data_IF_497255876327
#
_entry.id   IF_497255876327
#
_cell.length_a   1.000
_cell.length_b   1.000
_cell.length_c   1.000
_cell.angle_alpha   90.00
_cell.angle_beta   90.00
_cell.angle_gamma   90.00
#
_symmetry.space_group_name_H-M   'P 1'
#
loop_
_entity.id
_entity.type
_entity.pdbx_description
1 polymer ?
#
# COMPACT_ATOMS: atom_id res chain seq x y z
N UNK A 1 -31.29 -20.68 -18.56
CA UNK A 1 -30.97 -19.68 -18.01
C UNK A 1 -30.21 -19.51 -17.17
N UNK A 2 -29.35 -18.50 -17.13
CA UNK A 2 -27.91 -18.16 -16.49
C UNK A 2 -28.35 -17.33 -15.15
N UNK A 3 -27.85 -18.06 -13.78
CA UNK A 3 -28.25 -17.90 -12.68
C UNK A 3 -27.55 -16.23 -12.25
N UNK A 4 -27.82 -15.58 -11.56
CA UNK A 4 -27.09 -14.10 -11.36
C UNK A 4 -25.49 -14.64 -10.95
N UNK A 5 -24.81 -13.83 -10.60
CA UNK A 5 -23.63 -13.93 -10.31
C UNK A 5 -23.25 -12.95 -9.26
N UNK A 6 -24.11 -12.03 -8.93
CA UNK A 6 -23.24 -11.08 -7.82
C UNK A 6 -22.40 -10.56 -8.07
N UNK A 7 -21.41 -10.10 -9.28
CA UNK A 7 -20.60 -9.43 -9.79
C UNK A 7 -20.89 -7.95 -9.79
N UNK A 8 -21.83 -7.75 -10.17
CA UNK A 8 -22.45 -6.03 -10.05
C UNK A 8 -23.81 -6.14 -9.59
N UNK A 9 -23.88 -5.04 -9.10
CA UNK A 9 -25.25 -5.00 -7.91
C UNK A 9 -26.05 -4.30 -9.02
N UNK A 10 -27.43 -5.24 -9.09
CA UNK A 10 -28.36 -4.82 -9.96
C UNK A 10 -29.36 -3.62 -9.52
N UNK A 11 -29.67 -3.82 -8.51
CA UNK A 11 -30.68 -2.40 -7.77
C UNK A 11 -30.06 -1.81 -6.87
N UNK A 12 -29.76 -0.37 -7.37
CA UNK A 12 -28.85 0.53 -6.19
C UNK A 12 -29.80 0.89 -5.15
N UNK A 13 -29.99 1.23 -4.18
CA UNK A 13 -30.48 1.79 -2.94
C UNK A 13 -29.42 2.95 -2.33
N UNK A 14 -29.70 3.94 -2.08
CA UNK A 14 -29.38 5.32 -1.23
C UNK A 14 -29.81 5.14 0.64
N UNK A 15 -29.25 5.61 0.95
CA UNK A 15 -29.16 5.87 2.41
C UNK A 15 -28.64 7.32 2.75
N UNK A 16 -29.08 7.50 3.98
CA UNK A 16 -28.03 8.97 4.30
C UNK A 16 -26.88 8.52 4.72
N UNK A 17 -25.77 9.23 4.32
CA UNK A 17 -24.66 9.14 4.40
C UNK A 17 -24.12 8.52 5.75
N UNK A 18 -23.34 7.46 5.96
CA UNK A 18 -23.07 7.49 7.07
C UNK A 18 -21.83 7.83 7.85
N UNK A 19 -21.77 8.36 9.04
CA UNK A 19 -20.59 9.46 9.41
C UNK A 19 -19.56 8.36 10.32
N UNK A 20 -19.86 6.98 10.71
CA UNK A 20 -18.88 6.62 10.93
C UNK A 20 -19.09 6.01 12.92
N UNK A 21 -18.83 5.36 13.45
CA UNK A 21 -18.84 4.90 14.51
C UNK A 21 -18.20 6.27 15.49
N UNK A 22 -19.27 6.41 16.24
CA UNK A 22 -18.29 7.16 17.60
C UNK A 22 -17.40 6.73 18.19
N UNK A 23 -16.31 7.67 18.17
CA UNK A 23 -14.88 6.97 18.84
C UNK A 23 -14.87 7.15 20.40
N UNK A 24 -13.97 6.79 21.69
CA UNK A 24 -14.33 6.36 22.88
C UNK A 24 -13.50 8.27 23.10
N UNK A 25 -12.96 8.82 22.34
CA UNK A 25 -12.08 9.77 23.08
C UNK A 25 -12.37 10.79 22.29
N UNK A 26 -13.07 12.09 22.77
CA UNK A 26 -13.71 13.44 22.37
C UNK A 26 -12.16 13.74 20.99
N UNK A 27 -11.42 13.61 21.32
CA UNK A 27 -10.17 14.26 20.61
C UNK A 27 -10.03 13.73 19.23
N UNK A 28 -10.37 12.35 19.17
CA UNK A 28 -10.35 11.44 18.18
C UNK A 28 -11.39 11.10 17.61
N UNK A 29 -12.63 11.88 17.85
CA UNK A 29 -13.84 12.00 16.86
C UNK A 29 -13.55 13.51 16.22
N UNK A 30 -12.77 14.83 16.62
CA UNK A 30 -12.52 15.60 16.23
C UNK A 30 -11.71 15.59 15.38
N UNK A 31 -10.45 14.68 14.96
CA UNK A 31 -10.07 14.58 14.32
C UNK A 31 -10.89 13.94 12.45
N UNK A 32 -12.03 13.84 12.77
CA UNK A 32 -12.51 13.25 11.09
C UNK A 32 -13.02 14.74 10.72
N UNK A 33 -12.72 14.66 9.73
CA UNK A 33 -13.30 16.04 8.43
C UNK A 33 -14.52 16.06 8.47
N UNK A 34 -14.99 17.55 8.88
CA UNK A 34 -16.21 17.90 9.15
C UNK A 34 -16.71 17.65 7.49
N UNK A 35 -16.35 17.52 6.25
CA UNK A 35 -16.80 16.99 5.09
C UNK A 35 -17.97 15.73 4.61
N UNK A 36 -19.06 16.77 4.54
CA UNK A 36 -20.30 15.78 4.19
C UNK A 36 -19.57 14.19 3.35
N UNK A 37 -19.77 13.61 3.31
CA UNK A 37 -19.33 12.33 2.57
C UNK A 37 -20.11 12.80 1.37
N UNK A 38 -19.66 12.35 -0.01
CA UNK A 38 -20.01 12.35 -1.11
C UNK A 38 -20.39 10.76 -1.94
N UNK A 39 -21.77 10.53 -2.79
CA UNK A 39 -21.83 9.13 -3.12
C UNK A 39 -21.25 9.28 -4.45
N UNK A 40 -20.62 8.09 -5.00
CA UNK A 40 -20.28 7.94 -6.41
C UNK A 40 -20.82 6.72 -6.85
N UNK A 41 -21.92 6.93 -7.45
CA UNK A 41 -23.13 6.31 -8.05
C UNK A 41 -22.38 4.54 -9.06
N UNK A 42 -21.24 5.48 -9.95
CA UNK A 42 -20.61 4.16 -10.32
C UNK A 42 -19.73 3.20 -9.99
N UNK A 43 -19.48 3.66 -8.44
CA UNK A 43 -18.78 2.94 -7.36
C UNK A 43 -20.00 2.08 -7.24
N UNK A 44 -20.83 2.55 -6.63
CA UNK A 44 -22.24 1.29 -6.19
C UNK A 44 -22.17 0.01 -7.43
N UNK A 45 -21.78 0.26 -8.31
CA UNK A 45 -21.72 -1.73 -9.23
C UNK A 45 -21.11 -2.64 -8.93
N UNK A 46 -19.50 -2.35 -7.97
CA UNK A 46 -18.82 -2.74 -7.05
C UNK A 46 -18.89 -2.87 -5.98
N UNK A 47 -19.21 -1.64 -5.24
CA UNK A 47 -19.42 -1.72 -3.68
C UNK A 47 -20.01 -0.98 -2.83
N UNK A 48 -19.53 -0.04 -2.40
CA UNK A 48 -20.24 0.90 -1.38
C UNK A 48 -19.88 2.20 -2.44
N UNK A 49 -20.73 2.94 -2.39
CA UNK A 49 -20.93 4.68 -3.40
C UNK A 49 -20.58 5.43 -2.42
N UNK A 50 -20.30 5.58 -1.16
CA UNK A 50 -19.96 6.68 -0.57
C UNK A 50 -18.63 7.19 -0.22
N UNK A 51 -18.10 7.45 -0.45
CA UNK A 51 -16.63 8.00 -0.47
C UNK A 51 -16.64 9.22 0.85
N UNK A 52 -15.80 9.27 1.98
CA UNK A 52 -15.64 9.87 3.47
C UNK A 52 -16.60 9.31 4.36
N UNK A 53 -16.39 9.85 5.29
CA UNK A 53 -15.62 10.89 5.81
C UNK A 53 -14.22 10.37 5.93
N UNK A 54 -13.12 11.06 6.00
CA UNK A 54 -11.92 11.02 6.36
C UNK A 54 -11.42 11.17 7.94
N UNK A 55 -10.64 10.70 8.86
CA UNK A 55 -10.01 10.49 9.74
C UNK A 55 -8.82 11.68 9.43
N UNK A 56 -8.04 12.95 10.23
CA UNK A 56 -6.96 13.64 9.51
C UNK A 56 -6.65 14.13 10.50
N UNK A 57 -5.96 12.86 11.70
CA UNK A 57 -5.59 14.15 13.17
C UNK A 57 -4.03 14.04 12.50
N UNK A 58 -3.11 14.92 13.84
CA UNK A 58 -1.76 15.21 13.51
C UNK A 58 -0.71 13.95 12.99
N UNK A 59 -1.07 12.51 13.53
CA UNK A 59 -0.38 11.92 12.58
C UNK A 59 -0.33 11.70 10.98
N UNK A 60 -2.00 11.86 10.69
CA UNK A 60 -2.72 12.12 9.33
C UNK A 60 -1.52 13.27 8.60
N UNK A 61 -2.27 14.37 9.21
CA UNK A 61 -1.16 15.40 8.83
C UNK A 61 -0.08 15.22 8.36
N UNK A 62 0.72 15.37 9.48
CA UNK A 62 2.39 14.74 9.23
C UNK A 62 2.89 14.32 8.56
N UNK A 63 1.68 13.01 7.95
CA UNK A 63 2.17 11.90 7.07
C UNK A 63 2.48 12.49 5.64
N UNK A 64 0.86 12.93 5.52
CA UNK A 64 1.07 13.38 3.96
C UNK A 64 2.16 14.58 3.59
N UNK A 65 2.24 15.73 4.70
CA UNK A 65 3.31 16.50 4.78
C UNK A 65 4.81 16.06 4.35
N UNK A 66 5.22 15.34 5.30
CA UNK A 66 5.94 14.01 4.38
C UNK A 66 6.17 13.77 3.42
N UNK A 67 5.52 13.14 3.26
CA UNK A 67 5.18 12.55 1.62
C UNK A 67 5.24 13.52 0.55
N UNK A 68 4.21 14.44 0.81
CA UNK A 68 4.32 15.69 -0.29
C UNK A 68 5.96 16.59 -0.15
N UNK A 69 6.58 16.25 0.71
CA UNK A 69 7.95 16.98 0.51
C UNK A 69 8.91 15.96 -0.57
N UNK A 70 8.90 14.78 -0.11
CA UNK A 70 9.75 13.92 -0.42
C UNK A 70 9.50 13.55 -1.82
N UNK A 71 7.91 12.86 -2.05
CA UNK A 71 7.71 13.20 -4.04
C UNK A 71 7.60 14.02 -4.40
N UNK A 72 7.58 15.53 -4.09
CA UNK A 72 7.64 16.83 -4.64
C UNK A 72 8.89 16.83 -5.45
N UNK A 73 9.72 16.51 -4.04
CA UNK A 73 11.10 16.92 -4.52
C UNK A 73 11.81 15.74 -5.77
N UNK A 74 10.97 14.78 -5.62
CA UNK A 74 11.34 13.55 -6.86
C UNK A 74 11.13 14.21 -8.20
N UNK A 75 10.11 14.38 -8.01
CA UNK A 75 9.18 15.40 -9.07
C UNK A 75 9.97 16.65 -9.68
N UNK A 76 10.30 17.33 -8.59
CA UNK A 76 11.40 18.46 -8.94
C UNK A 76 12.97 18.13 -9.86
N UNK A 77 13.18 17.16 -9.19
CA UNK A 77 14.45 16.65 -9.68
C UNK A 77 14.67 16.39 -10.91
N UNK A 78 13.46 15.26 -11.59
CA UNK A 78 12.99 14.89 -12.49
C UNK A 78 13.08 16.02 -14.07
N UNK A 79 12.16 16.69 -13.33
CA UNK A 79 12.00 18.43 -14.09
C UNK A 79 13.41 18.97 -14.28
N UNK A 80 14.48 19.11 -13.27
CA UNK A 80 15.62 19.85 -13.65
C UNK A 80 16.30 18.71 -14.67
N UNK A 81 16.53 17.47 -14.88
CA UNK A 81 17.01 16.78 -15.62
C UNK A 81 16.50 17.24 -17.14
N UNK A 82 15.26 17.53 -17.52
CA UNK A 82 14.96 17.87 -18.48
C UNK A 82 14.78 19.43 -18.59
N UNK A 83 15.51 20.25 -18.22
CA UNK A 83 15.45 21.77 -18.20
C UNK A 83 13.83 22.67 -18.02
N UNK A 84 13.27 21.69 -17.32
CA UNK A 84 12.17 22.37 -16.92
C UNK A 84 11.01 22.30 -17.94
N UNK A 85 11.15 21.68 -18.87
CA UNK A 85 10.92 21.70 -20.25
C UNK A 85 9.57 20.18 -20.43
N UNK A 86 7.98 20.85 -20.17
CA UNK A 86 6.83 19.73 -19.43
C UNK A 86 6.51 18.77 -20.40
N UNK A 87 6.87 19.27 -21.78
CA UNK A 87 6.76 18.04 -22.73
C UNK A 87 7.81 16.94 -22.73
N UNK A 88 8.53 17.81 -22.35
CA UNK A 88 10.46 16.21 -22.38
C UNK A 88 9.60 15.69 -21.04
N UNK A 89 9.49 16.11 -20.25
CA UNK A 89 8.95 15.49 -18.63
C UNK A 89 8.36 14.69 -19.12
N UNK A 90 6.67 14.86 -19.73
CA UNK A 90 6.13 13.80 -20.08
C UNK A 90 6.76 12.84 -20.93
N UNK A 91 7.27 13.16 -22.09
CA UNK A 91 7.77 12.08 -23.26
C UNK A 91 8.80 11.26 -22.05
N UNK A 92 9.71 11.56 -21.40
CA UNK A 92 10.96 10.79 -20.78
C UNK A 92 10.58 10.39 -19.13
N UNK A 93 9.17 10.91 -18.89
CA UNK A 93 8.71 10.58 -17.52
C UNK A 93 9.09 9.10 -17.03
N UNK A 94 9.11 8.25 -17.82
CA UNK A 94 9.23 6.88 -17.20
C UNK A 94 10.94 6.31 -17.47
N UNK A 95 11.99 7.43 -17.93
CA UNK A 95 13.58 6.98 -18.18
C UNK A 95 14.07 7.92 -16.88
N UNK A 96 13.25 8.59 -16.53
CA UNK A 96 13.69 9.84 -15.53
C UNK A 96 13.95 9.06 -14.25
N UNK A 97 15.16 9.66 -13.51
CA UNK A 97 15.59 9.05 -12.18
C UNK A 97 16.41 9.79 -11.26
N UNK A 98 16.12 9.61 -10.18
CA UNK A 98 16.54 10.08 -9.02
C UNK A 98 17.75 9.30 -8.27
N UNK A 99 18.59 9.54 -8.47
CA UNK A 99 19.86 8.22 -7.86
C UNK A 99 20.55 8.34 -6.61
N UNK A 100 20.77 7.41 -6.15
CA UNK A 100 21.61 7.20 -4.66
C UNK A 100 22.63 8.16 -4.78
N UNK A 101 23.52 8.17 -3.99
CA UNK A 101 24.60 8.75 -3.56
C UNK A 101 26.03 8.00 -4.43
N UNK A 102 27.13 8.64 -5.56
CA UNK A 102 27.95 7.95 -5.68
C UNK A 102 28.26 7.16 -4.85
N UNK A 103 29.32 6.05 -4.98
CA UNK A 103 30.14 5.13 -4.12
C UNK A 103 31.15 5.84 -3.15
N UNK A 104 31.54 7.00 -3.55
CA UNK A 104 33.22 7.99 -2.95
C UNK A 104 32.87 8.43 -2.10
N UNK A 105 31.15 8.73 -1.89
CA UNK A 105 30.59 9.56 -0.40
C UNK A 105 30.35 8.06 1.00
N UNK A 106 30.71 6.77 0.44
CA UNK A 106 30.28 5.69 1.56
C UNK A 106 28.63 6.57 1.74
N UNK A 107 28.56 6.21 3.80
CA UNK A 107 27.49 7.06 3.96
C UNK A 107 27.29 8.31 4.44
N UNK A 108 28.32 8.99 3.90
CA UNK A 108 28.05 10.47 3.74
C UNK A 108 27.22 10.93 3.50
N UNK A 109 26.90 12.19 3.89
CA UNK A 109 25.98 13.24 3.20
C UNK A 109 27.03 14.23 2.31
N UNK A 110 26.27 13.74 0.93
CA UNK A 110 26.96 14.54 -0.64
C UNK A 110 26.27 15.71 -0.67
N UNK A 111 26.78 15.99 -1.89
CA UNK A 111 25.93 17.79 -1.95
C UNK A 111 24.72 17.48 -3.15
N UNK A 112 23.62 18.47 -2.91
CA UNK A 112 22.50 18.12 -3.47
C UNK A 112 22.60 17.90 -4.69
N UNK A 113 23.18 18.45 -5.52
CA UNK A 113 23.48 17.83 -7.15
C UNK A 113 24.34 16.57 -7.47
N UNK A 114 24.39 15.85 -6.26
CA UNK A 114 25.51 14.67 -6.36
C UNK A 114 25.18 13.70 -5.42
N UNK A 115 23.56 13.21 -5.41
CA UNK A 115 22.89 12.38 -4.73
C UNK A 115 22.15 13.11 -3.12
N UNK A 116 22.28 13.91 -2.86
CA UNK A 116 21.78 14.93 -1.63
C UNK A 116 20.67 14.15 -2.13
N UNK A 117 19.75 15.00 -2.76
CA UNK A 117 18.32 14.69 -3.41
C UNK A 117 17.68 13.58 -3.01
N UNK A 118 18.38 12.59 -3.23
CA UNK A 118 18.00 11.12 -2.97
C UNK A 118 17.68 10.77 -1.60
N UNK A 119 18.54 10.76 -1.00
CA UNK A 119 18.99 11.01 0.93
C UNK A 119 17.92 12.06 1.56
N UNK A 120 17.60 13.16 0.31
CA UNK A 120 16.47 14.27 1.23
C UNK A 120 15.07 13.35 1.09
N UNK A 121 14.92 13.19 -0.56
CA UNK A 121 13.26 12.25 -0.83
C UNK A 121 12.86 10.88 0.04
N UNK A 122 14.07 10.65 0.34
CA UNK A 122 13.76 9.05 1.07
C UNK A 122 14.00 9.43 2.63
N UNK A 123 14.52 10.37 3.22
CA UNK A 123 14.34 10.34 4.33
C UNK A 123 12.53 10.73 4.87
N UNK A 124 12.27 11.98 4.35
CA UNK A 124 10.61 12.66 3.94
C UNK A 124 9.87 11.34 3.72
N UNK A 125 9.91 10.36 2.53
CA UNK A 125 9.41 9.77 2.46
C UNK A 125 9.00 8.51 3.44
N UNK A 126 10.30 8.18 3.94
CA UNK A 126 10.68 6.76 5.18
C UNK A 126 9.89 7.51 6.58
N UNK A 127 10.05 8.92 6.93
CA UNK A 127 9.43 9.19 7.92
C UNK A 127 7.80 9.12 7.53
N UNK A 128 7.06 9.65 6.50
CA UNK A 128 5.24 9.99 6.42
C UNK A 128 4.97 8.36 6.24
N UNK A 129 5.74 7.06 6.00
CA UNK A 129 5.30 5.93 5.97
C UNK A 129 5.34 5.58 7.21
N UNK A 130 6.59 5.97 8.21
CA UNK A 130 6.31 5.39 9.94
C UNK A 130 5.41 6.02 10.38
N UNK A 131 5.08 7.25 10.29
CA UNK A 131 4.17 7.93 10.74
C UNK A 131 2.45 7.33 10.20
N UNK A 132 2.50 6.92 9.21
CA UNK A 132 0.96 6.44 8.50
C UNK A 132 1.26 4.98 9.10
N UNK A 133 1.70 4.24 9.39
CA UNK A 133 2.05 3.00 10.34
C UNK A 133 1.29 3.63 11.91
N UNK A 134 1.91 4.43 12.38
CA UNK A 134 1.48 4.82 13.78
C UNK A 134 0.20 5.38 13.60
N UNK A 135 -0.67 6.06 12.46
CA UNK A 135 -1.50 6.82 12.34
C UNK A 135 -2.75 4.95 12.26
N UNK A 136 -2.22 4.48 11.42
CA UNK A 136 -3.30 3.07 11.12
C UNK A 136 -3.29 2.24 12.85
N UNK A 137 -1.91 2.30 13.37
CA UNK A 137 -2.42 1.23 14.80
C UNK A 137 -3.44 2.06 15.19
N UNK A 138 -3.06 3.64 15.47
CA UNK A 138 -4.26 4.47 16.43
C UNK A 138 -5.53 4.63 15.99
N UNK A 139 -5.56 4.39 15.01
CA UNK A 139 -7.46 4.09 14.04
C UNK A 139 -7.90 2.72 14.76
N UNK A 140 -7.00 1.62 14.63
CA UNK A 140 -7.51 0.22 15.35
C UNK A 140 -7.63 0.31 16.63
N UNK A 141 -6.69 0.92 17.70
CA UNK A 141 -6.92 1.23 18.84
C UNK A 141 -8.30 2.00 19.47
N UNK A 142 -8.71 3.18 18.36
CA UNK A 142 -9.92 4.10 18.74
C UNK A 142 -10.55 3.54 18.59
N UNK A 143 -11.12 2.41 17.94
CA UNK A 143 -11.78 1.45 17.42
C UNK A 143 -12.51 0.21 18.63
N UNK A 144 -11.39 -0.12 18.84
CA UNK A 144 -10.97 -0.89 20.03
C UNK A 144 -10.81 -2.43 19.30
N UNK A 145 -10.58 -2.34 18.19
CA UNK A 145 -10.35 -3.35 17.49
C UNK A 145 -8.70 -3.99 17.58
N UNK A 146 -8.68 -5.50 17.33
CA UNK A 146 -7.06 -5.95 16.99
C UNK A 146 -6.01 -4.72 16.00
N UNK A 147 -5.06 -5.37 16.39
CA UNK A 147 -3.62 -4.12 15.16
C UNK A 147 -3.34 -5.48 14.64
N UNK A 148 -4.09 -6.21 13.86
CA UNK A 148 -3.65 -6.95 12.64
C UNK A 148 -3.12 -6.34 11.33
N UNK A 149 -4.32 -5.66 10.96
CA UNK A 149 -3.53 -4.48 9.57
C UNK A 149 -2.00 -4.20 10.01
N UNK A 150 -2.04 -2.85 11.09
CA UNK A 150 -0.75 -2.22 10.90
C UNK A 150 0.40 -3.64 11.46
N UNK A 151 0.01 -4.62 11.84
CA UNK A 151 1.48 -5.53 11.85
C UNK A 151 1.78 -5.80 10.35
N UNK A 152 0.69 -6.68 9.80
CA UNK A 152 0.70 -6.51 8.47
C UNK A 152 1.77 -5.63 7.64
N UNK A 153 1.18 -4.38 7.30
CA UNK A 153 1.91 -3.18 7.02
C UNK A 153 3.40 -3.27 7.83
N UNK A 154 3.89 -3.31 8.94
CA UNK A 154 4.59 -3.80 9.52
C UNK A 154 6.08 -4.24 8.72
N UNK A 155 5.49 -5.53 7.98
CA UNK A 155 5.92 -6.52 7.38
C UNK A 155 6.43 -5.85 5.95
N UNK A 156 5.65 -5.15 5.68
CA UNK A 156 5.63 -4.62 4.06
C UNK A 156 6.95 -3.55 4.22
N UNK A 157 6.90 -2.66 5.08
CA UNK A 157 7.81 -1.74 6.04
C UNK A 157 9.25 -2.31 5.86
N UNK A 158 8.98 -3.44 6.68
CA UNK A 158 10.50 -4.04 6.48
C UNK A 158 11.13 -4.23 5.30
N UNK A 159 10.22 -4.71 3.78
CA UNK A 159 11.32 -4.71 2.59
C UNK A 159 11.96 -3.93 2.15
N UNK A 160 10.74 -2.64 2.82
CA UNK A 160 11.14 -0.78 2.00
C UNK A 160 12.61 -0.65 2.61
N UNK A 161 12.22 -0.95 3.90
CA UNK A 161 13.60 -0.65 4.97
C UNK A 161 15.26 -1.09 4.46
N UNK A 162 14.55 -2.52 4.10
CA UNK A 162 15.52 -3.78 3.85
C UNK A 162 16.50 -3.21 2.44
N UNK A 163 15.51 -2.88 1.34
CA UNK A 163 16.15 -2.40 0.19
C UNK A 163 16.49 -1.07 0.32
N UNK A 164 16.22 0.14 0.94
CA UNK A 164 16.61 1.93 0.67
C UNK A 164 17.34 2.09 2.09
N UNK A 165 17.57 1.28 3.34
CA UNK A 165 18.23 2.03 4.04
C UNK A 165 19.09 0.66 4.69
N UNK A 166 18.94 -0.35 5.10
CA UNK A 166 19.30 -1.37 6.44
C UNK A 166 20.69 -1.86 5.81
N UNK A 167 20.23 -2.56 4.15
CA UNK A 167 21.28 -3.24 3.16
C UNK A 167 21.72 -2.25 3.02
N UNK A 168 21.86 -1.23 2.17
CA UNK A 168 23.16 -0.03 2.08
C UNK A 168 23.97 0.55 3.26
N UNK A 169 23.17 0.16 4.25
CA UNK A 169 24.19 0.67 5.99
C UNK A 169 24.98 -0.34 5.70
N UNK A 170 24.67 -1.68 5.85
CA UNK A 170 25.49 -2.95 5.85
C UNK A 170 26.55 -2.54 4.76
N UNK A 171 26.63 -2.38 3.75
CA UNK A 171 27.31 -2.46 2.79
C UNK A 171 28.06 -1.40 2.84
N UNK A 172 27.97 -0.85 3.59
CA UNK A 172 29.20 0.75 3.50
C UNK A 172 28.79 1.70 2.70
N UNK A 173 27.60 1.65 2.29
CA UNK A 173 27.11 3.01 0.61
C UNK A 173 25.66 3.12 0.17
N UNK A 174 25.23 4.42 -0.02
CA UNK A 174 23.83 4.30 -0.26
C UNK A 174 23.88 3.80 -1.83
N UNK A 175 24.80 4.40 -2.40
CA UNK A 175 25.05 3.60 -4.08
C UNK A 175 24.13 1.97 -3.70
N UNK A 176 23.85 1.15 -2.95
CA UNK A 176 23.66 0.34 -2.69
C UNK A 176 21.73 -0.05 -2.63
N UNK A 177 21.84 1.17 -2.66
CA UNK A 177 20.08 1.70 -2.57
C UNK A 177 19.14 1.43 -3.93
N UNK A 178 18.22 1.55 -3.90
CA UNK A 178 17.51 1.89 -4.77
C UNK A 178 17.07 3.48 -5.74
N UNK A 179 16.93 3.58 -6.62
CA UNK A 179 17.04 4.86 -7.36
C UNK A 179 15.62 5.19 -7.69
N UNK A 180 14.58 6.09 -7.12
CA UNK A 180 13.66 7.01 -7.77
C UNK A 180 12.99 7.02 -9.36
N UNK A 181 12.68 6.06 -9.84
CA UNK A 181 12.47 6.32 -10.91
C UNK A 181 11.52 5.13 -11.70
N UNK A 182 10.63 4.90 -13.09
CA UNK A 182 10.33 3.86 -12.92
C UNK A 182 11.26 2.45 -13.92
N UNK A 183 11.77 2.98 -15.04
CA UNK A 183 13.22 1.65 -15.86
C UNK A 183 14.10 1.84 -14.71
N UNK A 184 14.70 2.87 -14.35
CA UNK A 184 15.47 2.91 -13.58
C UNK A 184 15.43 1.74 -12.10
N UNK A 185 14.62 1.69 -11.66
CA UNK A 185 14.41 0.67 -10.52
C UNK A 185 14.02 -0.75 -10.69
N UNK A 186 13.58 -1.04 -12.16
CA UNK A 186 13.55 -1.94 -12.91
C UNK A 186 14.89 -2.50 -13.15
N UNK A 187 15.80 -1.77 -13.71
CA UNK A 187 17.54 -1.80 -14.21
C UNK A 187 18.13 -2.20 -12.91
N UNK A 188 17.79 -1.79 -11.91
CA UNK A 188 18.61 -1.74 -10.82
C UNK A 188 17.93 -3.46 -10.11
N UNK A 189 16.73 -3.52 -9.76
CA UNK A 189 16.28 -4.55 -9.86
C UNK A 189 16.85 -6.34 -10.51
N UNK A 190 17.66 -5.83 -12.08
CA UNK A 190 17.64 -7.32 -12.46
C UNK A 190 19.54 -6.66 -12.27
N UNK A 191 20.21 -5.91 -12.47
CA UNK A 191 21.21 -5.76 -12.12
C UNK A 191 21.43 -6.34 -10.49
N UNK A 192 20.52 -5.99 -9.13
CA UNK A 192 21.02 -6.92 -8.28
C UNK A 192 20.85 -8.39 -8.30
N UNK A 193 19.98 -9.08 -9.36
CA UNK A 193 19.87 -10.31 -9.47
C UNK A 193 21.35 -10.93 -10.12
N UNK A 194 21.96 -9.97 -11.01
CA UNK A 194 22.97 -10.55 -11.97
C UNK A 194 24.92 -10.25 -10.77
N UNK A 195 24.53 -8.97 -10.20
CA UNK A 195 25.24 -9.04 -9.06
C UNK A 195 25.76 -10.09 -7.82
N UNK A 196 24.48 -10.95 -7.63
CA UNK A 196 24.23 -11.68 -6.73
C UNK A 196 24.15 -12.86 -7.14
N UNK A 197 24.36 -13.43 -8.56
CA UNK A 197 24.67 -14.69 -9.15
C UNK A 197 23.54 -15.21 -9.26
N UNK A 198 22.52 -14.68 -9.69
CA UNK A 198 21.17 -14.94 -9.98
C UNK A 198 20.16 -15.46 -8.78
N UNK A 199 19.11 -14.30 -8.58
CA UNK A 199 18.33 -14.50 -7.65
C UNK A 199 17.30 -16.00 -7.30
N UNK A 200 17.23 -16.45 -8.13
CA UNK A 200 16.60 -17.32 -8.49
C UNK A 200 17.36 -18.46 -7.40
N UNK A 201 18.46 -18.42 -7.42
CA UNK A 201 18.62 -19.30 -6.43
C UNK A 201 18.94 -19.31 -4.77
N UNK A 202 18.51 -18.15 -4.58
CA UNK A 202 17.87 -17.75 -3.66
C UNK A 202 16.80 -18.08 -2.75
N UNK A 203 16.83 -18.79 -1.85
CA UNK A 203 15.75 -19.81 -0.96
C UNK A 203 14.68 -19.00 -0.45
N UNK A 204 15.12 -17.70 0.56
CA UNK A 204 14.31 -16.28 0.61
C UNK A 204 13.60 -15.59 -0.46
N UNK A 205 14.11 -15.72 -1.43
CA UNK A 205 13.31 -15.24 -3.08
C UNK A 205 12.47 -16.41 -3.55
N UNK A 206 12.59 -18.04 -3.15
CA UNK A 206 11.93 -19.03 -4.26
C UNK A 206 10.63 -19.08 -2.95
N UNK A 207 10.66 -18.39 -1.24
CA UNK A 207 9.38 -18.71 -0.25
C UNK A 207 8.70 -17.37 -1.10
N UNK A 208 9.10 -16.01 -1.14
CA UNK A 208 8.85 -14.85 -0.94
C UNK A 208 7.84 -15.22 -2.68
N UNK A 209 8.21 -15.92 -4.03
CA UNK A 209 7.25 -15.88 -5.02
C UNK A 209 6.66 -17.05 -4.69
N UNK A 210 6.76 -17.98 -3.64
CA UNK A 210 5.51 -19.22 -3.50
C UNK A 210 4.60 -18.30 -2.66
N UNK A 211 4.64 -17.67 -1.42
CA UNK A 211 3.46 -16.25 -0.83
C UNK A 211 3.03 -15.80 -1.53
N UNK A 212 3.63 -15.22 -2.93
CA UNK A 212 2.92 -14.10 -3.67
C UNK A 212 2.18 -14.54 -4.39
N UNK A 213 2.28 -16.18 -5.46
CA UNK A 213 1.65 -16.49 -5.79
C UNK A 213 0.68 -17.40 -4.93
N UNK A 214 0.46 -17.86 -3.83
CA UNK A 214 -0.13 -18.23 -2.84
C UNK A 214 -1.30 -17.17 -2.26
N UNK A 215 -0.90 -15.63 -2.60
CA UNK A 215 -1.79 -14.67 -1.76
C UNK A 215 -3.04 -14.49 -3.25
N UNK A 216 -2.49 -14.98 -4.58
CA UNK A 216 -3.34 -14.79 -5.77
C UNK A 216 -3.81 -16.25 -5.91
N UNK A 217 -3.67 -17.00 -5.12
CA UNK A 217 -4.20 -18.25 -4.80
C UNK A 217 -5.53 -18.46 -4.06
N UNK A 218 -4.85 -18.19 -3.13
CA UNK A 218 -5.90 -18.11 -1.40
C UNK A 218 -7.18 -17.32 -1.86
N UNK A 219 -6.48 -15.98 -2.20
CA UNK A 219 -7.99 -14.58 -2.66
C UNK A 219 -8.42 -14.81 -3.66
N UNK A 220 -8.00 -15.74 -5.07
CA UNK A 220 -9.11 -16.74 -5.77
C UNK A 220 -9.87 -17.24 -5.06
N UNK A 221 -9.65 -18.33 -4.61
CA UNK A 221 -10.17 -19.64 -4.16
C UNK A 221 -11.00 -18.71 -3.06
N UNK A 222 -10.55 -18.03 -1.70
CA UNK A 222 -11.45 -17.12 -1.14
C UNK A 222 -12.67 -16.51 -1.92
N UNK A 223 -12.40 -15.76 -2.28
CA UNK A 223 -12.90 -14.71 -2.56
C UNK A 223 -14.09 -15.30 -3.90
N UNK A 224 -14.15 -16.39 -5.03
CA UNK A 224 -15.12 -17.51 -5.65
C UNK A 224 -15.63 -17.89 -4.56
N UNK A 225 -15.32 -18.42 -3.72
CA UNK A 225 -16.42 -19.13 -2.38
C UNK A 225 -17.07 -18.35 -1.61
N UNK A 226 -16.69 -17.06 -1.30
CA UNK A 226 -17.72 -16.35 -0.65
C UNK A 226 -19.04 -15.95 -1.75
N UNK A 227 -18.47 -15.29 -2.96
CA UNK A 227 -19.24 -15.08 -4.10
C UNK A 227 -20.20 -16.50 -4.50
N UNK A 228 -19.67 -17.19 -4.45
CA UNK A 228 -20.59 -18.71 -4.27
C UNK A 228 -21.57 -18.85 -3.22
N UNK A 229 -21.59 -18.23 -2.17
CA UNK A 229 -22.56 -18.79 -0.54
C UNK A 229 -23.22 -17.19 -0.58
N UNK A 230 -23.01 -16.10 -1.71
CA UNK A 230 -23.65 -15.23 -1.10
C UNK A 230 -25.17 -15.48 -1.07
N UNK A 231 -25.78 -16.42 -1.72
CA UNK A 231 -26.83 -16.64 -2.31
C UNK A 231 -27.29 -17.15 -0.42
N UNK A 232 -26.81 -17.23 -0.06
CA UNK A 232 -26.75 -17.89 1.72
C UNK A 232 -26.05 -16.40 2.51
N UNK A 233 -26.25 -15.14 2.32
CA UNK A 233 -25.61 -14.46 2.98
C UNK A 233 -24.20 -14.81 3.75
N UNK A 234 -23.23 -15.54 2.99
CA UNK A 234 -21.67 -16.03 3.03
C UNK A 234 -20.97 -14.65 3.39
N UNK A 235 -21.12 -13.48 2.69
CA UNK A 235 -20.55 -12.48 2.72
C UNK A 235 -20.28 -11.62 3.99
N UNK A 236 -21.31 -11.90 4.94
CA UNK A 236 -21.90 -11.66 6.35
C UNK A 236 -20.83 -12.28 7.30
N UNK A 237 -19.47 -12.35 7.26
CA UNK A 237 -18.21 -13.59 7.79
C UNK A 237 -18.21 -13.17 9.24
N UNK A 238 -18.65 -12.11 9.77
CA UNK A 238 -18.37 -11.87 11.57
C UNK A 238 -19.92 -12.44 12.04
N UNK A 239 -20.74 -12.41 11.88
CA UNK A 239 -22.04 -13.10 12.14
C UNK A 239 -21.67 -14.62 11.85
N UNK A 240 -21.31 -15.34 10.77
CA UNK A 240 -20.86 -16.57 10.27
C UNK A 240 -19.87 -17.42 11.30
N UNK A 241 -19.49 -16.43 11.49
CA UNK A 241 -17.73 -16.67 12.84
C UNK A 241 -18.61 -16.88 14.04
N UNK A 242 -19.22 -15.83 14.69
CA UNK A 242 -20.12 -16.13 16.02
C UNK A 242 -21.34 -17.22 15.97
N UNK A 243 -21.82 -17.36 14.76
CA UNK A 243 -23.54 -18.34 14.66
C UNK A 243 -22.94 -18.92 13.56
N UNK A 244 -23.01 -20.02 13.19
CA UNK A 244 -22.26 -20.83 11.96
C UNK A 244 -23.35 -21.19 11.37
N UNK A 245 -24.04 -20.71 10.05
CA UNK A 245 -24.76 -20.56 9.18
C UNK A 245 -24.57 -21.70 8.02
N UNK A 246 -25.20 -22.11 7.30
CA UNK A 246 -25.48 -22.96 5.72
C UNK A 246 -24.17 -22.72 5.01
N UNK A 247 -23.84 -21.12 4.96
CA UNK A 247 -23.12 -20.61 3.67
C UNK A 247 -22.12 -20.72 4.12
N UNK A 248 -21.32 -20.98 5.86
CA UNK A 248 -19.83 -21.57 5.99
C UNK A 248 -19.78 -22.97 6.33
N UNK A 249 -21.02 -23.51 6.07
CA UNK A 249 -21.12 -25.22 6.19
C UNK A 249 -20.42 -25.75 4.50
N UNK A 250 -21.18 -24.93 3.82
CA UNK A 250 -20.88 -25.45 2.35
C UNK A 250 -19.82 -24.85 2.18
N UNK A 251 -19.03 -23.55 2.52
CA UNK A 251 -18.29 -23.29 2.15
C UNK A 251 -17.09 -24.65 2.38
N UNK A 252 -17.06 -24.81 3.44
CA UNK A 252 -16.11 -25.76 4.22
C UNK A 252 -16.19 -27.11 3.57
N UNK A 253 -17.00 -27.45 3.19
CA UNK A 253 -17.64 -29.08 2.89
C UNK A 253 -17.19 -29.01 1.61
N UNK A 254 -17.53 -28.17 0.63
CA UNK A 254 -16.73 -28.01 -0.83
C UNK A 254 -15.46 -27.98 -0.55
N UNK A 255 -14.51 -27.72 -0.29
CA UNK A 255 -12.89 -27.73 0.12
C UNK A 255 -12.76 -28.73 0.53
N UNK A 256 -13.48 -29.45 1.84
CA UNK A 256 -13.38 -30.62 2.19
C UNK A 256 -13.47 -32.24 1.24
N UNK A 257 -14.47 -31.85 0.35
CA UNK A 257 -14.58 -32.56 -0.39
C UNK A 257 -13.68 -32.89 -2.21
N UNK A 258 -13.11 -31.68 -1.94
CA UNK A 258 -12.01 -31.39 -3.46
C UNK A 258 -10.58 -32.04 -2.97
#
# INVERSE_FOLDING_TARGET
MFDYQNLFTQVRVDAPSYPGVPLQRERDNRERLPAEPWHVQAAAWLGNAQIGPIYLGFTGIAAVIFFLIGFTAIGWNMLVQVNYSPIEFVRQLFWLSVDPPPAKYGLSLPPMNDGGWWLFSGFFTTVSILIWWVRMYRRARALGMGTHVPWAFAAAIWLYLVLGFIRPVLMGSWLEAVPFGIFSHLDWTTAFSLRYGNLFYNPFHMLSIAFLYGSVLLFAMHGATILAVTRYGGEREIEQIVDRGTASERAALFWRWT
#
